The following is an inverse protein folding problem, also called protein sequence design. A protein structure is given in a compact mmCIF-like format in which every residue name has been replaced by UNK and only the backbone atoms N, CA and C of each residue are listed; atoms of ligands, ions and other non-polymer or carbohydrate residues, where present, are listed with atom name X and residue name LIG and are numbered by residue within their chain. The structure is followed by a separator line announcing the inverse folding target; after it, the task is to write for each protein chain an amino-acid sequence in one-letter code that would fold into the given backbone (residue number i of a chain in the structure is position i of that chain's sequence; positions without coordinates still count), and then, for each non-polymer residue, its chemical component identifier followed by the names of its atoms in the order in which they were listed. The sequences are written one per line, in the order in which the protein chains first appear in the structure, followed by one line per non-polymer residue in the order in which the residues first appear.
data_IF_730079562312
#
_entry.id   IF_730079562312
#
_cell.length_a   1.000
_cell.length_b   1.000
_cell.length_c   1.000
_cell.angle_alpha   90.00
_cell.angle_beta   90.00
_cell.angle_gamma   90.00
#
_symmetry.space_group_name_H-M   'P 1'
#
loop_
_entity.id
_entity.type
_entity.pdbx_description
1 polymer ?
#
# COMPACT_ATOMS: atom_id res chain seq x y z
N UNK A 1 -12.32 3.10 13.36
CA UNK A 1 -13.02 2.02 14.02
C UNK A 1 -11.77 1.00 14.14
N UNK A 2 -11.79 0.91 15.35
CA UNK A 2 -10.74 -0.20 15.76
C UNK A 2 -10.91 -1.65 15.00
N UNK A 3 -9.63 -2.02 14.38
CA UNK A 3 -9.51 -3.35 13.68
C UNK A 3 -10.01 -4.68 14.31
N UNK A 4 -11.43 -4.85 14.54
CA UNK A 4 -11.47 -6.52 15.85
C UNK A 4 -11.54 -7.42 14.37
N UNK A 5 -11.36 -8.95 15.18
CA UNK A 5 -11.28 -9.91 14.54
C UNK A 5 -11.67 -11.04 15.27
N UNK A 6 -12.54 -12.18 15.33
CA UNK A 6 -12.79 -12.88 16.18
C UNK A 6 -12.64 -13.63 15.37
N UNK A 7 -12.09 -15.35 16.22
CA UNK A 7 -12.41 -16.23 15.77
C UNK A 7 -13.86 -16.89 15.09
N UNK A 8 -13.99 -17.75 14.49
CA UNK A 8 -15.24 -18.05 13.75
C UNK A 8 -15.28 -19.32 14.06
N UNK A 9 -16.26 -20.19 14.73
CA UNK A 9 -17.02 -21.60 14.75
C UNK A 9 -15.96 -22.41 14.48
N UNK A 10 -15.64 -22.63 12.89
CA UNK A 10 -14.88 -23.87 12.50
C UNK A 10 -13.41 -23.34 12.20
N UNK A 11 -13.19 -22.20 12.24
CA UNK A 11 -11.79 -21.90 11.97
C UNK A 11 -10.61 -22.17 12.33
N UNK A 12 -9.85 -22.65 11.87
CA UNK A 12 -7.92 -23.04 12.39
C UNK A 12 -7.03 -21.59 12.98
N UNK A 13 -6.65 -22.01 13.53
CA UNK A 13 -6.24 -20.68 14.38
C UNK A 13 -5.09 -19.87 13.54
N UNK A 14 -4.24 -21.01 12.68
CA UNK A 14 -3.51 -20.26 11.31
C UNK A 14 -4.93 -19.92 10.22
N UNK A 15 -5.78 -20.01 10.64
CA UNK A 15 -6.43 -19.35 9.54
C UNK A 15 -7.37 -18.00 10.17
N UNK A 16 -7.27 -17.93 10.96
CA UNK A 16 -7.40 -16.73 12.09
C UNK A 16 -6.25 -15.64 12.24
N UNK A 17 -4.90 -15.84 12.34
CA UNK A 17 -3.92 -15.51 11.88
C UNK A 17 -3.93 -14.66 10.78
N UNK A 18 -3.91 -15.38 9.62
CA UNK A 18 -3.86 -15.07 8.10
C UNK A 18 -5.00 -13.71 7.68
N UNK A 19 -6.12 -14.06 8.14
CA UNK A 19 -7.60 -13.02 8.32
C UNK A 19 -6.81 -11.82 8.71
N UNK A 20 -6.53 -11.84 10.23
CA UNK A 20 -6.37 -10.80 10.71
C UNK A 20 -4.81 -9.93 10.23
N UNK A 21 -3.61 -10.57 10.02
CA UNK A 21 -2.19 -10.24 9.06
C UNK A 21 -3.09 -9.51 7.44
N UNK A 22 -3.91 -10.08 7.01
CA UNK A 22 -4.63 -9.52 5.56
C UNK A 22 -5.15 -7.97 6.01
N UNK A 23 -6.20 -8.25 7.52
CA UNK A 23 -6.83 -7.49 7.50
C UNK A 23 -5.81 -5.72 8.26
N UNK A 24 -4.64 -6.05 8.55
CA UNK A 24 -4.02 -4.90 8.93
C UNK A 24 -3.56 -4.81 7.57
N UNK A 25 -2.89 -5.37 6.88
CA UNK A 25 -2.43 -5.23 5.74
C UNK A 25 -3.09 -3.90 5.25
N UNK A 26 -5.00 -4.40 4.56
CA UNK A 26 -5.17 -3.67 4.17
C UNK A 26 -5.90 -2.54 4.76
N UNK A 27 -5.73 -2.06 6.21
CA UNK A 27 -5.93 -1.26 7.36
C UNK A 27 -4.89 -0.07 6.93
N UNK A 28 -4.04 -0.49 5.93
CA UNK A 28 -2.87 0.57 6.25
C UNK A 28 -2.47 1.12 7.45
N UNK A 29 -2.81 0.79 8.18
CA UNK A 29 -2.36 1.55 9.67
C UNK A 29 -1.20 1.31 10.37
N UNK A 30 -0.36 0.22 9.93
CA UNK A 30 1.11 0.29 10.25
C UNK A 30 2.09 1.45 8.87
N UNK A 31 1.25 1.51 7.64
CA UNK A 31 1.94 2.58 7.06
C UNK A 31 1.33 4.10 7.20
N UNK A 32 0.51 4.19 7.69
CA UNK A 32 -0.34 5.45 8.68
C UNK A 32 0.30 5.87 9.75
N UNK A 33 0.92 5.14 10.61
CA UNK A 33 1.78 5.01 11.87
C UNK A 33 3.37 5.41 11.61
N UNK A 34 3.98 4.75 10.12
CA UNK A 34 5.38 5.30 9.93
C UNK A 34 5.27 6.22 9.22
N UNK A 35 4.36 6.75 8.74
CA UNK A 35 4.09 7.90 7.72
C UNK A 35 4.09 9.47 8.81
N UNK A 36 3.52 9.22 9.54
CA UNK A 36 3.47 10.09 10.87
C UNK A 36 4.38 10.16 12.11
N UNK A 37 4.82 9.49 12.12
CA UNK A 37 5.80 9.28 13.01
C UNK A 37 7.13 10.47 12.90
N UNK A 38 7.16 10.98 12.00
CA UNK A 38 7.55 11.87 12.23
C UNK A 38 6.89 13.43 10.99
N UNK A 39 7.32 14.30 11.40
CA UNK A 39 6.32 15.91 10.38
C UNK A 39 7.33 15.85 9.43
N UNK A 40 6.41 15.93 8.53
CA UNK A 40 6.92 16.16 6.83
C UNK A 40 6.23 17.49 6.61
N UNK A 41 7.34 18.16 6.20
CA UNK A 41 7.15 19.91 5.70
C UNK A 41 6.33 19.71 4.34
N UNK A 42 5.01 20.47 4.04
CA UNK A 42 4.92 20.76 2.94
C UNK A 42 5.29 20.86 1.72
N UNK A 43 4.95 20.12 0.39
CA UNK A 43 5.58 19.92 -0.75
C UNK A 43 5.58 20.90 -1.73
N UNK A 44 6.89 21.64 -1.78
CA UNK A 44 6.38 22.90 -3.22
C UNK A 44 5.53 22.73 -4.30
N UNK A 45 5.24 23.61 -5.26
CA UNK A 45 3.98 22.89 -6.34
C UNK A 45 4.73 22.90 -7.33
N UNK A 46 6.45 23.12 -7.65
CA UNK A 46 6.93 22.25 -8.53
C UNK A 46 7.36 20.66 -8.21
N UNK A 47 7.85 21.01 -6.81
CA UNK A 47 7.81 19.27 -6.87
C UNK A 47 6.66 18.84 -6.93
N UNK A 48 5.29 19.12 -6.56
CA UNK A 48 4.58 17.95 -6.54
C UNK A 48 4.51 17.80 -8.36
N UNK A 49 4.31 19.04 -8.87
CA UNK A 49 4.34 18.29 -10.33
C UNK A 49 5.32 17.18 -10.74
N UNK A 50 6.56 17.76 -10.18
CA UNK A 50 7.75 16.78 -10.66
C UNK A 50 6.95 15.22 -10.56
N UNK A 51 6.51 15.37 -9.27
CA UNK A 51 6.36 14.04 -8.46
C UNK A 51 5.42 13.38 -9.42
N UNK A 52 4.17 13.75 -10.06
CA UNK A 52 2.91 13.64 -10.99
C UNK A 52 3.58 13.07 -12.23
N UNK A 53 4.44 14.02 -12.49
CA UNK A 53 5.31 14.19 -14.30
C UNK A 53 5.66 12.31 -14.20
N UNK A 54 6.97 12.06 -13.12
CA UNK A 54 7.61 10.77 -12.43
C UNK A 54 6.43 9.79 -12.45
N UNK A 55 5.33 9.34 -11.99
CA UNK A 55 4.01 8.42 -12.02
C UNK A 55 3.68 8.33 -13.06
N UNK A 56 3.40 9.71 -14.10
CA UNK A 56 2.58 9.39 -15.49
C UNK A 56 3.46 8.46 -15.93
N UNK A 57 5.36 8.89 -16.16
CA UNK A 57 6.52 8.54 -16.98
C UNK A 57 6.79 7.05 -16.47
N UNK A 58 6.65 6.88 -15.28
CA UNK A 58 6.52 5.14 -14.51
C UNK A 58 4.88 4.51 -15.14
N UNK A 59 4.73 4.68 -15.25
CA UNK A 59 3.13 3.95 -16.12
C UNK A 59 3.36 3.77 -17.65
N UNK A 60 3.96 4.62 -17.82
CA UNK A 60 4.02 4.24 -19.87
C UNK A 60 5.35 3.45 -19.90
N UNK A 61 6.61 3.28 -18.85
CA UNK A 61 7.38 2.23 -18.92
C UNK A 61 6.70 1.18 -19.15
N UNK A 62 5.82 0.98 -17.92
CA UNK A 62 5.05 -0.26 -17.29
C UNK A 62 4.56 -1.06 -18.22
N UNK A 63 3.58 0.01 -19.21
CA UNK A 63 2.71 -0.87 -20.11
C UNK A 63 3.77 -1.38 -21.38
N UNK A 64 4.30 -0.10 -21.66
CA UNK A 64 6.01 -0.39 -22.67
C UNK A 64 6.48 -1.98 -22.72
N UNK A 65 6.58 -2.32 -21.10
CA UNK A 65 7.28 -3.70 -20.69
C UNK A 65 6.19 -4.62 -20.80
N UNK A 66 5.34 -4.70 -20.02
CA UNK A 66 4.16 -5.64 -20.41
C UNK A 66 3.91 -6.08 -21.85
N UNK A 67 3.78 -5.10 -22.86
CA UNK A 67 4.06 -5.20 -24.17
C UNK A 67 5.33 -6.26 -25.07
N UNK A 68 6.11 -5.68 -24.52
CA UNK A 68 7.72 -6.26 -24.74
C UNK A 68 7.48 -7.85 -23.94
N UNK A 69 6.59 -7.95 -22.90
CA UNK A 69 6.96 -9.17 -22.17
C UNK A 69 7.72 -9.37 -21.31
N UNK A 70 8.91 -8.57 -21.15
CA UNK A 70 9.53 -8.40 -19.93
C UNK A 70 9.38 -7.91 -18.26
N UNK A 71 8.12 -8.00 -18.21
CA UNK A 71 7.49 -8.20 -16.76
C UNK A 71 6.91 -9.69 -16.87
N UNK A 72 8.32 -10.34 -15.81
CA UNK A 72 7.53 -11.91 -15.88
C UNK A 72 7.96 -11.65 -14.27
#
# INVERSE_FOLDING_TARGET
MPLEILKQERESTQGLIRRFSKAIKKSGILKEARRRRFFQRPLSQRSKKDAALRKERLREEFKKKEKLGLNK
#
